data_IF_033789105558
#
_entry.id   IF_033789105558
#
_cell.length_a   1.000
_cell.length_b   1.000
_cell.length_c   1.000
_cell.angle_alpha   90.00
_cell.angle_beta   90.00
_cell.angle_gamma   90.00
#
_symmetry.space_group_name_H-M   'P 1'
#
loop_
_entity.id
_entity.type
_entity.pdbx_description
1 polymer ?
#
# COMPACT_ATOMS: atom_id res chain seq x y z
N UNK A 1 -1.86 -24.87 72.93
CA UNK A 1 -1.50 -24.19 71.77
C UNK A 1 -2.55 -22.69 71.77
N UNK A 2 -1.43 -21.52 72.10
CA UNK A 2 -2.04 -19.69 72.10
C UNK A 2 -2.45 -19.54 70.39
N UNK A 3 -3.45 -19.53 69.55
CA UNK A 3 -3.69 -18.73 68.36
C UNK A 3 -3.23 -17.63 68.38
N UNK A 4 -2.16 -17.06 67.83
CA UNK A 4 -2.53 -15.60 67.29
C UNK A 4 -3.09 -15.03 66.22
N UNK A 5 -4.08 -14.06 66.91
CA UNK A 5 -4.56 -13.38 65.92
C UNK A 5 -3.92 -12.36 65.07
N UNK A 6 -3.82 -12.55 63.85
CA UNK A 6 -3.04 -11.20 62.87
C UNK A 6 -4.21 -10.28 62.58
N UNK A 7 -3.28 -8.80 63.05
CA UNK A 7 -4.37 -7.63 62.64
C UNK A 7 -4.00 -7.48 61.25
N UNK A 8 -5.02 -7.54 60.53
CA UNK A 8 -5.07 -6.60 58.88
C UNK A 8 -5.94 -5.77 59.17
N UNK A 9 -5.23 -4.69 58.60
CA UNK A 9 -5.78 -3.18 58.77
C UNK A 9 -6.52 -2.68 58.07
N UNK A 10 -7.24 -1.90 58.29
CA UNK A 10 -8.62 -1.26 57.49
C UNK A 10 -8.62 -0.81 56.23
N UNK A 11 -8.69 -1.27 55.40
CA UNK A 11 -8.65 -1.07 53.70
C UNK A 11 -9.90 0.14 53.72
N UNK A 12 -11.05 -0.17 54.36
CA UNK A 12 -12.26 0.54 54.02
C UNK A 12 -12.17 1.94 54.33
N UNK A 13 -11.58 2.29 55.12
CA UNK A 13 -11.60 3.54 56.03
C UNK A 13 -10.83 4.66 54.96
N UNK A 14 -9.53 4.02 54.42
CA UNK A 14 -9.17 4.83 53.30
C UNK A 14 -9.87 4.90 52.18
N UNK A 15 -10.73 4.01 51.78
CA UNK A 15 -11.31 3.77 50.47
C UNK A 15 -12.68 5.02 50.63
N UNK A 16 -13.06 4.87 52.12
CA UNK A 16 -14.39 5.74 52.38
C UNK A 16 -13.53 7.41 52.55
N UNK A 17 -12.63 8.05 52.57
CA UNK A 17 -12.18 9.00 52.57
C UNK A 17 -11.77 9.49 51.27
N UNK A 18 -10.60 8.80 50.43
CA UNK A 18 -10.90 8.71 49.16
C UNK A 18 -11.65 9.12 48.19
N UNK A 19 -13.20 8.24 48.43
CA UNK A 19 -14.29 8.33 48.32
C UNK A 19 -15.29 9.57 48.47
N UNK A 20 -14.52 10.77 49.49
CA UNK A 20 -15.66 11.63 50.02
C UNK A 20 -15.76 12.22 48.55
N UNK A 21 -17.08 12.94 48.70
CA UNK A 21 -17.97 13.54 48.13
C UNK A 21 -17.03 15.04 47.52
N UNK A 22 -16.27 15.28 48.34
CA UNK A 22 -15.09 17.02 48.36
C UNK A 22 -14.27 16.03 47.91
N UNK A 23 -13.37 15.02 47.93
CA UNK A 23 -12.38 14.47 47.07
C UNK A 23 -12.52 14.37 45.34
N UNK A 24 -13.73 13.84 45.60
CA UNK A 24 -14.17 13.81 44.09
C UNK A 24 -14.26 14.86 43.20
N UNK A 25 -15.04 15.82 43.90
CA UNK A 25 -15.64 17.15 43.65
C UNK A 25 -13.96 17.80 42.88
N UNK A 26 -12.85 17.52 44.19
CA UNK A 26 -11.32 18.33 43.58
C UNK A 26 -11.14 17.97 42.31
N UNK A 27 -10.74 16.66 42.61
CA UNK A 27 -10.44 15.76 41.57
C UNK A 27 -10.91 15.86 40.27
N UNK A 28 -12.48 15.97 39.94
CA UNK A 28 -13.00 16.23 38.85
C UNK A 28 -13.03 17.91 38.15
N UNK A 29 -12.62 18.92 39.29
CA UNK A 29 -12.07 20.23 38.86
C UNK A 29 -10.97 20.12 38.17
N UNK A 30 -9.70 19.36 39.21
CA UNK A 30 -8.16 19.24 38.33
C UNK A 30 -8.61 18.56 36.99
N UNK A 31 -9.48 17.35 36.91
CA UNK A 31 -9.50 16.86 35.74
C UNK A 31 -9.65 18.16 33.99
N UNK A 32 -10.92 18.93 34.59
CA UNK A 32 -11.37 19.82 33.76
C UNK A 32 -10.04 20.90 33.68
N UNK A 33 -9.59 21.54 34.57
CA UNK A 33 -8.58 22.35 34.25
C UNK A 33 -7.17 21.57 33.61
N UNK A 34 -7.27 20.67 33.73
CA UNK A 34 -6.25 19.71 33.01
C UNK A 34 -6.88 19.54 31.63
N UNK A 35 -7.68 19.23 30.99
CA UNK A 35 -8.24 18.96 29.60
C UNK A 35 -8.62 20.48 29.26
N UNK A 36 -8.77 21.71 29.95
CA UNK A 36 -9.04 22.31 29.64
C UNK A 36 -7.48 22.97 28.77
N UNK A 37 -6.45 22.89 29.55
CA UNK A 37 -5.03 23.73 29.61
C UNK A 37 -4.64 22.43 28.12
N UNK A 38 -4.74 21.65 28.09
CA UNK A 38 -4.09 20.63 26.76
C UNK A 38 -5.06 20.86 25.71
N UNK A 39 -6.31 21.36 25.63
CA UNK A 39 -7.22 22.05 24.74
C UNK A 39 -6.79 23.46 23.85
N UNK A 40 -6.34 24.34 25.32
CA UNK A 40 -5.62 25.37 24.58
C UNK A 40 -4.38 25.37 24.04
N UNK A 41 -3.40 24.53 24.95
CA UNK A 41 -2.53 23.73 24.05
C UNK A 41 -1.95 23.90 22.32
N UNK A 42 -2.99 22.70 22.49
CA UNK A 42 -3.37 22.45 20.99
C UNK A 42 -4.03 23.28 20.29
N UNK A 43 -4.81 24.29 20.53
CA UNK A 43 -5.42 25.46 19.96
C UNK A 43 -4.56 26.10 19.49
N UNK A 44 -3.41 26.76 20.22
CA UNK A 44 -2.38 27.66 20.77
C UNK A 44 -1.39 27.24 19.05
N UNK A 45 -1.22 25.84 19.10
CA UNK A 45 0.19 25.46 18.75
C UNK A 45 -0.66 25.16 17.01
N UNK A 46 -1.88 24.81 16.99
CA UNK A 46 -2.65 25.10 15.36
C UNK A 46 -2.85 25.95 14.81
N UNK A 47 -3.04 27.17 15.97
CA UNK A 47 -3.10 28.54 15.44
C UNK A 47 -1.72 29.24 14.58
N UNK A 48 -0.61 28.90 15.71
CA UNK A 48 0.49 28.72 15.36
C UNK A 48 1.17 28.28 13.92
N UNK A 49 1.03 27.36 13.82
CA UNK A 49 1.15 26.29 12.95
C UNK A 49 0.37 26.79 11.11
N UNK A 50 -1.21 26.96 11.62
CA UNK A 50 -1.89 27.82 10.30
C UNK A 50 -1.71 29.11 10.14
N UNK A 51 -0.82 29.87 11.21
CA UNK A 51 -0.59 31.31 11.17
C UNK A 51 0.94 31.25 9.92
N UNK A 52 1.94 30.56 10.33
CA UNK A 52 3.47 30.45 9.88
C UNK A 52 2.87 29.52 8.15
N UNK A 53 2.39 28.69 8.45
CA UNK A 53 2.12 28.08 7.14
C UNK A 53 1.02 29.18 5.74
N UNK A 54 0.49 29.57 6.31
CA UNK A 54 -0.76 30.60 5.31
C UNK A 54 0.77 32.05 5.17
N UNK A 55 1.44 32.00 5.86
CA UNK A 55 2.69 33.37 5.77
C UNK A 55 3.78 32.85 4.69
N UNK A 56 4.33 31.83 5.08
CA UNK A 56 4.91 30.79 3.65
C UNK A 56 3.68 30.72 2.68
N UNK A 57 2.79 30.51 2.35
CA UNK A 57 2.03 30.15 1.35
C UNK A 57 1.92 31.18 0.57
N UNK A 58 1.59 32.77 1.14
CA UNK A 58 1.46 33.85 0.56
C UNK A 58 2.63 34.48 -0.12
N UNK A 59 3.57 34.09 0.57
CA UNK A 59 5.23 34.49 0.19
C UNK A 59 5.75 33.82 -0.96
N UNK A 60 5.38 32.58 -1.52
CA UNK A 60 5.62 31.84 -2.24
C UNK A 60 4.79 31.51 -3.58
N UNK A 61 3.17 32.12 -3.55
CA UNK A 61 2.74 32.74 -4.11
C UNK A 61 2.58 33.63 -4.84
N UNK A 62 3.66 34.72 -3.64
CA UNK A 62 3.71 36.00 -4.41
C UNK A 62 4.71 35.93 -4.99
N UNK A 63 5.94 35.15 -5.13
CA UNK A 63 6.72 34.97 -5.69
C UNK A 63 6.44 34.32 -7.32
N UNK A 64 4.90 33.78 -7.58
CA UNK A 64 4.56 33.44 -8.51
C UNK A 64 4.64 31.64 -8.62
N UNK A 65 4.61 31.21 -7.19
CA UNK A 65 4.72 29.77 -7.41
C UNK A 65 3.00 28.92 -7.17
N UNK A 66 3.14 28.12 -8.26
CA UNK A 66 1.59 27.46 -8.04
C UNK A 66 1.66 26.22 -7.30
N UNK A 67 0.66 26.79 -6.33
CA UNK A 67 0.67 25.79 -4.76
C UNK A 67 -0.51 24.90 -5.07
N UNK A 68 -1.27 25.34 -6.46
CA UNK A 68 -2.49 23.96 -6.65
C UNK A 68 -1.65 22.60 -7.72
N UNK A 69 -1.42 21.67 -7.19
CA UNK A 69 -0.97 20.72 -7.25
C UNK A 69 -1.71 19.91 -8.74
N UNK A 70 -2.93 20.35 -8.62
CA UNK A 70 -3.99 20.23 -9.87
C UNK A 70 -3.41 20.77 -10.97
N UNK A 71 -2.89 21.92 -10.95
CA UNK A 71 -2.12 22.78 -11.96
C UNK A 71 -1.09 21.76 -12.42
N UNK A 72 -0.61 20.69 -12.01
CA UNK A 72 0.57 19.88 -12.44
C UNK A 72 0.06 18.63 -13.13
N UNK A 73 -1.45 18.16 -12.97
CA UNK A 73 -2.00 16.62 -13.27
C UNK A 73 -2.05 17.30 -15.33
N UNK A 74 -1.41 16.68 -16.00
CA UNK A 74 -1.59 16.64 -17.20
C UNK A 74 -2.72 16.36 -17.73
N UNK A 75 -3.24 16.44 -19.04
CA UNK A 75 -4.64 15.99 -19.41
C UNK A 75 -4.49 14.61 -19.46
N UNK A 76 -5.49 14.22 -19.31
CA UNK A 76 -6.11 12.34 -18.97
C UNK A 76 -5.91 12.36 -20.53
N UNK A 77 -4.92 10.89 -20.34
CA UNK A 77 -4.39 10.16 -21.55
C UNK A 77 -5.72 9.08 -22.24
N UNK A 78 -6.21 9.31 -23.37
CA UNK A 78 -7.45 9.00 -24.17
C UNK A 78 -7.09 7.59 -23.83
N UNK A 79 -8.30 6.63 -23.52
CA UNK A 79 -8.30 5.10 -22.94
C UNK A 79 -7.40 4.02 -24.21
N UNK A 80 -7.66 4.70 -25.45
CA UNK A 80 -7.17 3.80 -26.50
C UNK A 80 -5.67 3.82 -26.64
N UNK A 81 -5.16 5.05 -25.82
CA UNK A 81 -3.61 5.46 -25.73
C UNK A 81 -2.83 5.00 -24.25
N UNK A 82 -3.91 4.82 -23.46
CA UNK A 82 -3.87 4.41 -22.13
C UNK A 82 -3.50 2.73 -21.61
N UNK A 83 -2.38 2.49 -21.79
CA UNK A 83 -1.98 1.10 -21.60
C UNK A 83 -2.40 0.65 -19.99
N UNK A 84 -2.10 1.70 -19.40
CA UNK A 84 -2.96 1.42 -17.65
C UNK A 84 -3.97 1.11 -17.50
N UNK A 85 -4.98 1.31 -18.73
CA UNK A 85 -6.19 0.68 -18.88
C UNK A 85 -6.68 -0.29 -19.35
N UNK A 86 -5.30 -1.14 -19.83
CA UNK A 86 -6.22 -2.77 -19.62
C UNK A 86 -6.08 -3.65 -18.74
N UNK A 87 -6.73 -4.52 -18.71
CA UNK A 87 -7.43 -5.19 -17.59
C UNK A 87 -6.25 -5.65 -16.85
N UNK A 88 -5.10 -6.10 -17.08
CA UNK A 88 -3.80 -6.72 -16.49
C UNK A 88 -3.70 -5.66 -16.00
N UNK A 89 -3.18 -4.23 -15.70
CA UNK A 89 -2.75 -2.91 -15.13
C UNK A 89 -3.36 -2.72 -14.07
N UNK A 90 -5.10 -2.49 -15.07
CA UNK A 90 -5.81 -1.94 -14.14
C UNK A 90 -6.32 -2.88 -12.89
N UNK A 91 -6.39 -4.37 -12.73
CA UNK A 91 -6.27 -5.08 -11.86
C UNK A 91 -5.32 -4.89 -10.91
N UNK A 92 -4.04 -4.63 -11.06
CA UNK A 92 -3.31 -4.40 -9.98
C UNK A 92 -3.57 -2.86 -9.09
N UNK A 93 -4.67 -1.90 -9.36
CA UNK A 93 -4.94 -0.62 -8.43
C UNK A 93 -6.16 -1.03 -8.39
N UNK A 94 -6.80 -2.09 -8.17
CA UNK A 94 -8.38 -2.46 -7.60
C UNK A 94 -8.38 -3.16 -6.05
N UNK A 95 -8.97 -1.97 -5.14
CA UNK A 95 -8.87 -2.31 -4.15
C UNK A 95 -9.35 -3.95 -3.67
N UNK A 96 -9.76 -4.64 -4.18
CA UNK A 96 -10.41 -5.62 -3.86
C UNK A 96 -9.17 -7.19 -4.36
N UNK A 97 -8.16 -6.22 -4.73
CA UNK A 97 -6.68 -7.17 -5.05
C UNK A 97 -5.87 -7.54 -3.68
N UNK A 98 -5.97 -6.39 -3.07
CA UNK A 98 -5.09 -5.80 -1.95
C UNK A 98 -4.75 -7.27 -1.02
N UNK A 99 -4.90 -8.53 -0.92
CA UNK A 99 -4.43 -9.51 -0.22
C UNK A 99 -4.68 -10.71 -1.17
N UNK A 100 -5.06 -10.86 -2.61
CA UNK A 100 -4.72 -11.93 -3.23
C UNK A 100 -4.93 -10.97 -5.02
N UNK A 101 -3.99 -10.55 -5.30
CA UNK A 101 -3.54 -10.36 -6.53
C UNK A 101 -3.53 -11.61 -7.29
N UNK A 102 -4.33 -12.11 -7.78
CA UNK A 102 -4.78 -13.18 -8.21
C UNK A 102 -3.91 -13.54 -9.61
N UNK A 103 -2.84 -12.89 -9.97
CA UNK A 103 -1.61 -12.94 -10.77
C UNK A 103 -1.61 -14.66 -11.87
N UNK A 104 -2.14 -15.41 -10.76
CA UNK A 104 -2.23 -17.01 -11.63
C UNK A 104 -3.68 -17.26 -11.90
N UNK A 105 -4.18 -16.29 -12.48
CA UNK A 105 -5.93 -16.08 -13.36
C UNK A 105 -5.34 -15.69 -14.49
N UNK A 106 -5.07 -14.50 -14.83
CA UNK A 106 -4.56 -13.26 -15.62
C UNK A 106 -4.01 -14.94 -16.28
N UNK A 107 -4.16 -13.98 -18.03
CA UNK A 107 -2.71 -14.85 -19.15
C UNK A 107 -1.52 -14.47 -19.13
N UNK A 108 -1.11 -13.18 -18.27
CA UNK A 108 0.40 -13.02 -18.08
C UNK A 108 0.68 -13.81 -16.68
N UNK A 109 0.16 -14.20 -15.77
CA UNK A 109 0.66 -15.30 -14.66
C UNK A 109 0.38 -16.89 -15.66
N UNK A 110 -0.50 -16.99 -16.37
CA UNK A 110 -0.42 -18.40 -17.15
C UNK A 110 0.74 -18.67 -17.74
N UNK A 111 1.14 -17.58 -18.59
CA UNK A 111 2.56 -17.66 -19.19
C UNK A 111 3.50 -17.76 -18.21
N UNK A 112 3.83 -16.75 -17.23
CA UNK A 112 4.58 -16.92 -16.20
C UNK A 112 5.05 -18.04 -15.45
N UNK A 113 4.51 -19.00 -15.06
CA UNK A 113 4.42 -20.33 -14.76
C UNK A 113 4.83 -21.46 -16.04
N UNK A 114 4.64 -21.18 -17.12
CA UNK A 114 5.04 -21.97 -18.56
C UNK A 114 6.22 -22.11 -18.92
N UNK A 115 6.63 -20.55 -18.54
CA UNK A 115 8.21 -20.19 -19.41
C UNK A 115 9.32 -20.42 -18.31
N UNK A 116 10.23 -21.65 -18.48
CA UNK A 116 11.13 -22.25 -17.89
C UNK A 116 12.52 -21.97 -18.65
N UNK A 117 13.61 -21.75 -17.22
CA UNK A 117 14.94 -21.72 -18.01
C UNK A 117 15.66 -22.98 -17.32
N UNK A 118 15.86 -23.57 -18.46
CA UNK A 118 16.18 -24.95 -18.27
C UNK A 118 17.95 -24.97 -17.28
N UNK A 119 18.65 -24.28 -17.21
CA UNK A 119 20.01 -23.92 -16.66
C UNK A 119 20.03 -23.31 -15.39
N UNK A 120 18.94 -22.17 -14.93
CA UNK A 120 18.39 -21.64 -13.73
C UNK A 120 16.90 -22.44 -13.10
N UNK A 121 17.81 -23.20 -11.70
CA UNK A 121 16.30 -23.91 -10.89
C UNK A 121 15.97 -22.66 -9.64
N UNK A 122 17.07 -21.56 -9.89
CA UNK A 122 16.74 -20.42 -8.78
C UNK A 122 15.71 -19.80 -8.89
N UNK A 123 14.25 -19.38 -8.41
CA UNK A 123 13.31 -18.92 -8.48
C UNK A 123 13.45 -17.22 -7.86
N UNK A 124 14.44 -17.08 -7.34
CA UNK A 124 14.82 -16.12 -6.44
C UNK A 124 15.81 -15.21 -7.26
N UNK A 125 16.37 -15.14 -8.17
CA UNK A 125 17.18 -14.62 -9.36
C UNK A 125 16.24 -13.97 -10.13
N UNK A 126 16.02 -12.79 -9.91
CA UNK A 126 15.69 -11.97 -11.39
C UNK A 126 15.85 -12.14 -13.14
N UNK A 127 15.32 -13.05 -13.22
CA UNK A 127 15.81 -13.79 -14.89
C UNK A 127 14.91 -12.91 -15.66
N UNK A 128 15.79 -12.23 -16.36
CA UNK A 128 15.78 -11.61 -18.41
C UNK A 128 14.16 -12.84 -18.70
N UNK A 129 13.20 -11.60 -18.96
CA UNK A 129 13.09 -12.05 -20.16
C UNK A 129 12.57 -12.64 -21.18
N UNK A 130 12.96 -14.31 -21.94
CA UNK A 130 12.73 -14.65 -23.20
C UNK A 130 11.36 -14.37 -23.73
N UNK A 131 11.40 -12.76 -24.78
CA UNK A 131 9.81 -12.71 -25.59
C UNK A 131 9.51 -13.84 -26.26
N UNK A 132 10.46 -14.35 -27.02
CA UNK A 132 10.25 -15.30 -27.72
C UNK A 132 9.62 -16.54 -27.41
N UNK A 133 10.03 -17.45 -26.20
CA UNK A 133 9.04 -18.42 -25.77
C UNK A 133 8.11 -17.43 -24.53
N UNK A 134 7.63 -16.43 -24.51
CA UNK A 134 7.04 -15.88 -23.82
C UNK A 134 6.03 -15.46 -25.12
N UNK A 135 6.15 -15.31 -26.27
CA UNK A 135 5.39 -15.32 -27.19
C UNK A 135 5.21 -16.39 -27.86
N UNK A 136 5.28 -17.33 -27.73
CA UNK A 136 5.19 -19.03 -28.11
C UNK A 136 3.98 -19.42 -26.97
N UNK A 137 4.47 -19.30 -25.32
CA UNK A 137 3.28 -19.53 -24.68
C UNK A 137 1.91 -18.83 -25.00
N UNK A 138 1.60 -17.86 -25.01
CA UNK A 138 0.51 -16.94 -25.54
C UNK A 138 0.09 -17.69 -26.54
N UNK A 139 0.49 -17.62 -27.47
CA UNK A 139 -0.32 -18.19 -28.90
C UNK A 139 -0.32 -19.78 -28.17
N UNK A 140 0.26 -20.74 -27.67
CA UNK A 140 -0.16 -21.67 -26.75
C UNK A 140 -2.22 -21.62 -26.10
N UNK A 141 -1.81 -20.36 -25.21
CA UNK A 141 -3.35 -20.24 -24.27
C UNK A 141 -4.15 -19.46 -25.37
N UNK A 142 -3.90 -18.96 -26.73
CA UNK A 142 -4.89 -18.54 -27.22
C UNK A 142 -5.35 -19.41 -28.11
N UNK A 143 -4.61 -20.54 -28.52
CA UNK A 143 -5.14 -21.68 -29.26
C UNK A 143 -5.84 -22.34 -28.60
N UNK A 144 -6.00 -22.11 -27.18
CA UNK A 144 -7.28 -23.25 -26.01
C UNK A 144 -6.30 -24.21 -25.86
N UNK A 145 -4.94 -24.55 -25.84
CA UNK A 145 -4.46 -25.13 -25.39
C UNK A 145 -4.15 -25.57 -24.08
N UNK A 146 -5.00 -26.99 -23.12
CA UNK A 146 -5.51 -26.73 -21.90
C UNK A 146 -4.23 -27.62 -21.10
N UNK A 147 -3.08 -28.02 -21.75
CA UNK A 147 -2.25 -28.42 -20.82
C UNK A 147 -1.36 -27.63 -19.91
N UNK A 148 -1.42 -27.10 -18.98
CA UNK A 148 -0.86 -26.52 -18.01
C UNK A 148 0.40 -27.20 -17.63
N UNK A 149 0.98 -28.36 -18.04
CA UNK A 149 2.20 -28.91 -17.95
C UNK A 149 2.89 -28.54 -18.92
N UNK A 150 2.62 -28.20 -19.71
CA UNK A 150 3.41 -27.74 -21.09
C UNK A 150 4.33 -26.49 -20.37
N UNK A 151 5.77 -26.98 -20.78
CA UNK A 151 6.81 -25.73 -20.44
C UNK A 151 7.48 -25.10 -21.80
N UNK A 152 7.84 -23.80 -22.18
CA UNK A 152 8.19 -23.67 -23.19
C UNK A 152 10.13 -22.81 -22.46
N UNK A 153 10.46 -23.33 -22.80
CA UNK A 153 12.51 -23.41 -22.34
C UNK A 153 13.21 -22.22 -23.08
N UNK A 154 13.20 -20.98 -22.32
CA UNK A 154 14.33 -20.13 -23.06
C UNK A 154 15.35 -20.29 -23.79
N UNK A 155 15.62 -20.37 -24.73
CA UNK A 155 16.97 -20.55 -25.95
C UNK A 155 17.43 -19.12 -26.44
N UNK A 156 16.40 -17.99 -26.24
CA UNK A 156 16.86 -17.05 -27.20
C UNK A 156 17.20 -15.90 -26.63
N UNK A 157 17.57 -16.06 -25.04
CA UNK A 157 16.88 -14.93 -23.89
C UNK A 157 18.35 -13.52 -24.08
N UNK A 158 18.88 -13.82 -24.58
CA UNK A 158 19.75 -12.58 -24.63
C UNK A 158 19.61 -12.31 -26.39
N UNK A 159 19.88 -12.80 -27.18
CA UNK A 159 19.23 -12.18 -28.98
C UNK A 159 18.29 -10.71 -28.81
N UNK A 160 18.89 -10.05 -29.43
CA UNK A 160 18.44 -8.42 -29.03
C UNK A 160 17.16 -8.63 -30.15
N UNK A 161 17.69 -8.95 -31.53
CA UNK A 161 16.75 -8.83 -32.90
C UNK A 161 15.93 -9.69 -32.81
N UNK A 162 15.16 -11.05 -32.01
CA UNK A 162 14.07 -12.07 -31.93
C UNK A 162 13.10 -11.38 -30.88
N UNK A 163 13.82 -11.20 -29.94
CA UNK A 163 12.92 -10.69 -28.90
C UNK A 163 12.15 -9.11 -29.21
N UNK A 164 13.15 -8.43 -29.96
CA UNK A 164 12.51 -6.84 -30.98
C UNK A 164 11.24 -7.65 -31.55
N UNK A 165 11.41 -8.28 -32.06
CA UNK A 165 10.81 -8.72 -33.24
C UNK A 165 8.97 -9.85 -32.33
N UNK A 166 9.49 -10.35 -31.35
CA UNK A 166 8.67 -10.93 -30.72
C UNK A 166 7.61 -9.65 -29.82
N UNK A 167 8.03 -8.67 -29.38
CA UNK A 167 7.83 -7.71 -28.53
C UNK A 167 6.53 -7.16 -28.30
N UNK A 168 6.03 -6.70 -29.75
CA UNK A 168 5.00 -6.42 -30.41
C UNK A 168 3.64 -7.11 -30.49
N UNK A 169 3.54 -8.73 -30.46
CA UNK A 169 2.90 -9.68 -30.51
C UNK A 169 2.80 -10.00 -28.75
N UNK A 170 3.91 -9.40 -28.09
CA UNK A 170 3.34 -9.57 -26.38
C UNK A 170 2.56 -8.35 -25.85
N UNK A 171 3.15 -7.39 -26.96
CA UNK A 171 2.05 -5.91 -26.23
C UNK A 171 0.39 -6.43 -26.35
N UNK A 172 0.17 -6.52 -27.68
CA UNK A 172 -1.01 -6.94 -28.18
C UNK A 172 -1.86 -7.95 -27.19
N UNK A 173 -0.58 -9.19 -26.74
CA UNK A 173 -1.23 -10.23 -25.61
C UNK A 173 -1.45 -9.32 -23.88
N UNK A 174 -1.01 -8.60 -23.88
CA UNK A 174 -1.75 -7.83 -22.42
C UNK A 174 -2.44 -6.90 -22.54
N UNK A 175 -3.11 -6.20 -23.93
CA UNK A 175 -3.79 -5.42 -23.94
C UNK A 175 -5.37 -5.95 -23.30
#
# INVERSE_FOLDING_TARGET
MKTVAGHFPTFGRLFGWLFSRRTIRRCLFVLACLVTLVALFYAEENWRGSRAWNKYRRELEGRGALLDYRAFIPEPVPDEQNFAATPLVRSCFLKENLGSVKFDMDDYGRVFWRVADAKDRDWTRHRFIDLVAWEAAFAAIRSGETNRHQMFFTTNKLDFETRAKAAPAILEALK
#
